data_IF_539754101057
#
_entry.id   IF_539754101057
#
_cell.length_a   1.000
_cell.length_b   1.000
_cell.length_c   1.000
_cell.angle_alpha   90.00
_cell.angle_beta   90.00
_cell.angle_gamma   90.00
#
_symmetry.space_group_name_H-M   'P 1'
#
loop_
_entity.id
_entity.type
_entity.pdbx_description
1 polymer ?
#
# COMPACT_ATOMS: atom_id res chain seq x y z
N UNK A 1 30.41 14.12 20.57
CA UNK A 1 29.04 13.68 20.83
C UNK A 1 29.31 14.24 19.92
N UNK A 2 28.81 12.92 18.51
CA UNK A 2 28.30 13.54 17.26
C UNK A 2 26.82 14.10 17.49
N UNK A 3 26.08 15.30 16.79
CA UNK A 3 24.72 16.16 16.88
C UNK A 3 23.94 14.92 15.79
N UNK A 4 23.41 14.14 16.34
CA UNK A 4 22.28 13.09 16.25
C UNK A 4 20.85 13.90 16.06
N UNK A 5 21.18 15.01 14.86
CA UNK A 5 19.59 15.34 14.58
C UNK A 5 19.81 16.59 13.46
N UNK A 6 19.67 15.79 12.44
CA UNK A 6 19.44 15.99 11.12
C UNK A 6 18.50 15.06 10.50
N UNK A 7 17.23 15.11 10.73
CA UNK A 7 15.78 14.60 8.96
C UNK A 7 15.12 12.98 9.44
N UNK A 8 14.72 13.36 10.43
CA UNK A 8 13.80 11.59 10.79
C UNK A 8 12.60 12.51 10.07
N UNK A 9 12.10 13.62 9.58
CA UNK A 9 11.04 13.92 8.89
C UNK A 9 11.36 13.63 7.81
N UNK A 10 12.38 13.58 6.82
CA UNK A 10 11.79 13.73 5.03
C UNK A 10 12.37 12.34 4.67
N UNK A 11 12.24 11.42 5.70
CA UNK A 11 12.10 9.46 5.15
C UNK A 11 10.33 9.23 4.69
N UNK A 12 10.43 8.68 3.69
CA UNK A 12 9.29 8.17 3.04
C UNK A 12 8.45 7.61 4.41
N UNK A 13 7.46 7.69 4.66
CA UNK A 13 6.71 7.00 5.92
C UNK A 13 5.68 6.10 5.00
N UNK A 14 5.58 5.04 5.25
CA UNK A 14 4.35 4.31 5.00
C UNK A 14 3.38 4.42 6.03
N UNK A 15 3.31 4.52 7.06
CA UNK A 15 2.01 4.26 7.89
C UNK A 15 2.20 3.08 8.72
N UNK A 16 2.81 1.87 8.97
CA UNK A 16 2.49 0.58 9.70
C UNK A 16 3.67 0.62 10.38
N UNK A 17 3.70 -0.28 11.78
CA UNK A 17 4.10 -1.03 12.67
C UNK A 17 4.31 -2.31 11.94
N UNK A 18 5.52 -2.67 12.03
CA UNK A 18 6.22 -3.27 11.57
C UNK A 18 6.80 -4.41 13.19
N UNK A 19 6.49 -5.49 12.66
CA UNK A 19 6.67 -6.85 13.67
C UNK A 19 8.25 -7.23 14.00
N UNK A 20 9.39 -6.29 14.49
CA UNK A 20 10.62 -6.84 14.37
C UNK A 20 10.66 -7.68 15.05
N UNK A 21 10.09 -8.46 15.74
CA UNK A 21 10.69 -9.76 16.29
C UNK A 21 9.61 -11.07 15.07
N UNK A 22 9.23 -11.15 13.81
CA UNK A 22 9.02 -11.65 12.94
C UNK A 22 10.13 -11.86 11.74
N UNK A 23 10.67 -13.25 12.70
CA UNK A 23 12.00 -14.03 12.00
C UNK A 23 11.54 -14.52 10.64
N UNK A 24 10.88 -14.79 9.97
CA UNK A 24 10.09 -15.53 9.54
C UNK A 24 10.35 -14.75 7.35
N UNK A 25 10.01 -15.02 6.00
CA UNK A 25 10.05 -14.45 4.60
C UNK A 25 9.57 -13.37 5.00
N UNK A 26 10.02 -12.05 4.65
CA UNK A 26 9.01 -10.48 4.49
C UNK A 26 8.69 -10.06 6.01
N UNK A 27 8.15 -9.03 5.69
CA UNK A 27 7.49 -7.98 6.92
C UNK A 27 6.19 -8.00 7.13
N UNK A 28 6.15 -8.79 8.78
CA UNK A 28 4.98 -8.65 9.40
C UNK A 28 4.23 -7.72 9.94
N UNK A 29 3.11 -7.24 9.27
CA UNK A 29 2.75 -5.41 9.92
C UNK A 29 1.68 -6.00 11.17
N UNK A 30 2.50 -5.49 12.15
CA UNK A 30 1.84 -5.42 13.25
C UNK A 30 0.73 -4.74 13.78
N UNK A 31 0.76 -3.34 13.08
CA UNK A 31 -0.79 -2.25 13.01
C UNK A 31 -0.31 -1.32 11.50
N UNK A 32 -1.47 -1.02 11.37
CA UNK A 32 -1.13 0.22 10.16
C UNK A 32 -2.12 1.89 11.31
N UNK A 33 -1.50 2.30 11.10
CA UNK A 33 -1.65 3.77 10.91
C UNK A 33 -3.21 4.35 10.16
N UNK A 34 -4.31 4.94 10.74
CA UNK A 34 -5.13 5.55 10.53
C UNK A 34 -4.56 6.83 9.41
N UNK A 35 -5.32 7.19 7.87
CA UNK A 35 -4.38 8.66 7.73
C UNK A 35 -3.67 8.31 6.71
N UNK A 36 -2.79 7.03 6.80
CA UNK A 36 -1.45 6.74 6.31
C UNK A 36 -1.91 5.95 4.60
N UNK A 37 -0.49 6.27 3.85
CA UNK A 37 -0.27 5.56 2.38
C UNK A 37 -1.07 4.54 2.57
N UNK A 38 -0.41 3.52 3.52
CA UNK A 38 -0.79 2.02 4.15
C UNK A 38 -2.09 1.82 4.45
N UNK A 39 -2.97 2.61 5.17
CA UNK A 39 -4.41 2.66 5.28
C UNK A 39 -5.11 2.57 3.99
N UNK A 40 -5.22 3.64 3.15
CA UNK A 40 -5.44 4.02 1.71
C UNK A 40 -5.39 3.09 0.90
N UNK A 41 -3.78 1.98 1.39
CA UNK A 41 -3.78 1.09 0.08
C UNK A 41 -4.51 -0.19 0.59
N UNK A 42 -5.55 -0.44 1.72
CA UNK A 42 -6.54 -1.22 2.34
C UNK A 42 -5.47 -2.60 2.89
N UNK A 43 -4.14 -2.52 3.13
CA UNK A 43 -3.31 -2.76 4.53
C UNK A 43 -3.73 -2.97 5.30
N UNK A 44 -3.56 -4.18 6.43
CA UNK A 44 -4.37 -4.49 7.69
C UNK A 44 -3.14 -5.53 8.48
N UNK A 45 -2.87 -5.50 9.86
CA UNK A 45 -2.24 -5.94 10.69
C UNK A 45 -2.90 -7.40 9.81
N UNK A 46 -1.57 -8.01 10.33
CA UNK A 46 -0.94 -9.01 9.94
C UNK A 46 -0.72 -10.29 8.38
N UNK A 47 -0.58 -8.80 7.28
CA UNK A 47 -0.14 -8.83 6.40
C UNK A 47 1.34 -9.08 6.55
N UNK A 48 1.97 -9.95 5.09
CA UNK A 48 3.07 -10.15 5.05
C UNK A 48 3.89 -9.55 4.00
N UNK A 49 4.44 -8.44 4.23
CA UNK A 49 5.08 -7.49 2.95
C UNK A 49 6.51 -8.83 2.33
N UNK A 50 6.00 -9.06 1.21
CA UNK A 50 6.93 -10.20 0.81
C UNK A 50 7.93 -9.24 -0.40
N UNK A 51 7.70 -8.32 -0.68
CA UNK A 51 8.20 -7.46 -1.93
C UNK A 51 7.41 -5.90 -1.96
N UNK A 52 8.49 -5.10 -2.52
CA UNK A 52 8.02 -3.88 -2.93
C UNK A 52 8.76 -3.27 -4.36
N UNK A 53 8.06 -2.68 -5.49
CA UNK A 53 8.52 -2.08 -6.02
C UNK A 53 9.51 -3.40 -7.01
N UNK A 54 8.42 -4.60 -6.95
CA UNK A 54 8.80 -5.91 -7.64
C UNK A 54 10.20 -6.24 -7.55
N UNK A 55 10.64 -5.88 -6.26
CA UNK A 55 11.76 -6.37 -5.62
C UNK A 55 11.23 -7.11 -4.19
N UNK A 56 11.96 -8.26 -4.29
CA UNK A 56 11.59 -8.81 -3.18
C UNK A 56 12.38 -8.41 -2.02
N UNK A 57 11.36 -8.72 -0.53
CA UNK A 57 11.99 -7.93 0.47
C UNK A 57 12.07 -9.06 1.47
N UNK A 58 13.33 -9.62 2.56
CA UNK A 58 13.62 -10.96 2.99
C UNK A 58 13.36 -10.26 4.72
N UNK A 59 13.41 -9.11 4.71
CA UNK A 59 13.40 -8.77 6.18
C UNK A 59 13.37 -7.47 6.52
N UNK A 60 12.80 -6.89 7.44
CA UNK A 60 12.75 -4.97 7.86
C UNK A 60 13.98 -4.09 7.49
N UNK A 61 15.19 -4.36 7.46
CA UNK A 61 16.36 -3.96 7.11
C UNK A 61 15.98 -3.33 5.52
N UNK A 62 15.69 -4.86 4.66
CA UNK A 62 15.99 -4.21 3.71
C UNK A 62 14.45 -3.38 3.15
N UNK A 63 13.48 -3.66 3.97
CA UNK A 63 12.46 -2.90 3.50
C UNK A 63 12.45 -1.31 3.94
N UNK A 64 12.83 -1.29 5.32
CA UNK A 64 13.46 0.29 5.78
C UNK A 64 14.68 0.95 4.99
N UNK A 65 15.57 0.40 4.42
CA UNK A 65 16.54 0.62 3.46
C UNK A 65 15.74 0.93 1.99
N UNK A 66 14.72 0.48 1.73
CA UNK A 66 14.53 0.72 0.16
C UNK A 66 13.44 1.82 0.49
N UNK A 67 12.76 2.29 1.60
CA UNK A 67 11.72 3.38 1.82
C UNK A 67 12.73 4.24 1.77
N UNK A 68 13.90 4.46 2.63
CA UNK A 68 15.20 5.96 2.41
C UNK A 68 15.13 6.23 1.67
N UNK A 69 15.34 5.49 0.29
CA UNK A 69 15.78 5.36 -0.99
C UNK A 69 14.32 6.39 -1.99
N UNK A 70 13.60 6.11 -1.25
CA UNK A 70 12.14 6.77 -1.88
C UNK A 70 11.90 7.85 -1.42
N UNK A 71 10.92 8.87 -2.48
CA UNK A 71 10.30 10.37 -1.85
C UNK A 71 9.21 9.89 -1.79
N UNK A 72 8.66 10.84 -0.38
CA UNK A 72 7.08 10.85 -0.07
C UNK A 72 6.64 11.66 -0.78
N UNK A 73 5.15 11.24 -1.10
CA UNK A 73 4.21 11.21 -2.54
C UNK A 73 4.58 10.32 -3.87
N UNK A 74 5.50 9.28 -3.43
CA UNK A 74 5.17 8.32 -4.84
C UNK A 74 4.48 7.31 -4.66
N UNK A 75 3.94 7.07 -5.95
CA UNK A 75 3.36 5.95 -5.84
C UNK A 75 3.68 4.28 -5.98
N UNK A 76 4.43 3.57 -5.01
CA UNK A 76 4.57 2.50 -5.05
C UNK A 76 3.90 1.17 -4.60
N UNK A 77 4.31 0.21 -5.99
CA UNK A 77 3.77 -1.46 -5.77
C UNK A 77 4.16 -2.25 -4.32
N UNK A 78 3.56 -2.85 -3.34
CA UNK A 78 3.80 -3.24 -2.22
C UNK A 78 3.41 -4.84 -2.59
N UNK A 79 3.99 -6.35 -3.03
CA UNK A 79 3.78 -7.19 -2.96
C UNK A 79 3.42 -7.64 -1.31
N UNK A 80 2.07 -8.39 -1.07
CA UNK A 80 1.90 -8.99 0.42
C UNK A 80 1.27 -10.00 0.66
N UNK A 81 1.32 -10.96 1.86
CA UNK A 81 0.61 -11.97 1.72
C UNK A 81 0.08 -11.74 2.65
N UNK A 82 -1.60 -12.22 2.83
CA UNK A 82 -2.50 -12.49 3.95
C UNK A 82 -3.35 -13.80 3.98
N UNK A 83 -2.74 -14.46 4.93
CA UNK A 83 -3.02 -15.78 5.04
C UNK A 83 -2.05 -16.55 3.81
N UNK A 84 -2.35 -17.03 3.47
CA UNK A 84 -2.21 -17.45 2.13
C UNK A 84 -2.13 -17.35 0.32
N UNK A 85 -2.84 -16.44 0.84
CA UNK A 85 -2.80 -15.35 -0.73
C UNK A 85 -1.98 -14.14 -0.44
N UNK A 86 -1.33 -14.63 -1.95
CA UNK A 86 -0.26 -13.23 -2.41
C UNK A 86 -1.47 -12.27 -2.97
N UNK A 87 -0.80 -10.79 -2.42
CA UNK A 87 -2.15 -9.86 -3.41
C UNK A 87 -0.95 -8.59 -3.30
N UNK A 88 -1.43 -7.89 -4.70
CA UNK A 88 -0.54 -6.57 -4.34
C UNK A 88 -1.22 -5.14 -4.52
N UNK A 89 -1.09 -4.36 -3.46
CA UNK A 89 -1.50 -3.07 -3.26
C UNK A 89 -0.68 -1.87 -3.75
N UNK A 90 -1.32 -0.63 -4.54
CA UNK A 90 -0.49 0.51 -5.13
C UNK A 90 -0.66 1.40 -3.37
N UNK A 91 0.10 1.65 -2.58
CA UNK A 91 0.72 2.38 -1.96
C UNK A 91 1.23 3.41 -2.24
N UNK A 92 0.32 4.73 -2.06
CA UNK A 92 0.97 6.54 -2.07
C UNK A 92 1.65 6.57 -0.82
N UNK A 93 3.24 6.29 -0.69
CA UNK A 93 3.84 7.10 0.64
C UNK A 93 3.46 8.46 0.77
N UNK A 94 3.58 8.52 2.55
CA UNK A 94 2.98 9.84 2.81
C UNK A 94 3.40 11.06 2.46
N UNK A 95 3.55 11.92 1.84
CA UNK A 95 3.68 13.50 1.84
C UNK A 95 2.37 13.88 1.69
N UNK A 96 2.26 14.74 2.67
CA UNK A 96 0.39 15.89 2.27
C UNK A 96 -0.19 15.47 1.62
N UNK A 97 -1.59 15.14 1.71
CA UNK A 97 -2.68 14.22 0.97
C UNK A 97 -2.87 15.31 -0.30
N UNK A 98 -2.44 14.73 -1.57
CA UNK A 98 -3.56 15.13 -2.70
C UNK A 98 -4.39 14.13 -3.25
N UNK A 99 -5.35 14.82 -3.00
CA UNK A 99 -6.62 13.79 -3.58
C UNK A 99 -6.82 13.43 -4.91
N UNK A 100 -6.22 12.42 -5.43
CA UNK A 100 -6.53 12.21 -7.00
C UNK A 100 -6.35 10.90 -7.67
N UNK A 101 -6.74 10.23 -8.11
CA UNK A 101 -7.03 8.79 -8.90
C UNK A 101 -6.91 7.63 -8.69
N UNK A 102 -8.73 7.17 -8.93
CA UNK A 102 -9.06 5.84 -8.61
C UNK A 102 -8.73 5.76 -9.89
N UNK A 103 -7.98 4.83 -10.61
CA UNK A 103 -8.14 4.61 -11.98
C UNK A 103 -9.61 3.48 -11.97
N UNK A 104 -10.48 4.55 -12.75
CA UNK A 104 -11.56 3.44 -13.18
C UNK A 104 -11.31 2.17 -14.23
N UNK A 105 -10.86 0.89 -13.73
CA UNK A 105 -10.17 0.01 -14.56
C UNK A 105 -10.86 -0.91 -14.63
N UNK A 106 -12.12 -1.29 -14.68
CA UNK A 106 -13.23 -2.52 -15.19
C UNK A 106 -14.23 -2.08 -16.12
N UNK A 107 -13.57 -1.88 -17.62
CA UNK A 107 -14.39 -1.77 -18.68
C UNK A 107 -15.27 -3.21 -18.41
N UNK A 108 -16.04 -3.32 -19.28
CA UNK A 108 -16.43 -4.31 -20.68
C UNK A 108 -17.03 -5.90 -19.76
N UNK A 109 -18.39 -5.83 -19.45
CA UNK A 109 -19.50 -6.76 -19.59
C UNK A 109 -20.77 -6.53 -19.72
N UNK A 110 -21.52 -5.91 -20.87
CA UNK A 110 -22.83 -6.08 -20.96
C UNK A 110 -22.77 -5.45 -22.30
N UNK A 111 -22.66 -5.21 -23.64
CA UNK A 111 -23.55 -5.19 -24.89
C UNK A 111 -24.08 -6.85 -24.94
N UNK A 112 -25.38 -6.28 -25.18
CA UNK A 112 -26.58 -7.45 -25.68
C UNK A 112 -27.36 -7.83 -24.73
N UNK A 113 -28.05 -8.13 -24.36
CA UNK A 113 -29.71 -8.73 -24.12
C UNK A 113 -30.23 -7.83 -23.11
N UNK A 114 -31.42 -7.40 -23.51
CA UNK A 114 -32.29 -7.43 -24.23
C UNK A 114 -33.97 -7.05 -23.75
N UNK A 115 -34.52 -5.95 -24.04
CA UNK A 115 -36.38 -6.52 -24.04
C UNK A 115 -36.74 -5.49 -23.21
N UNK A 116 -38.00 -4.54 -23.54
CA UNK A 116 -38.82 -4.17 -22.56
C UNK A 116 -39.37 -2.65 -22.27
N UNK A 117 -39.72 -1.98 -23.05
CA UNK A 117 -40.57 -1.01 -22.93
C UNK A 117 -41.82 -1.07 -21.35
N UNK A 118 -41.80 -0.20 -21.03
CA UNK A 118 -43.40 0.51 -20.57
C UNK A 118 -42.66 1.82 -19.87
N UNK A 119 -43.29 2.92 -20.65
CA UNK A 119 -44.29 3.65 -20.26
C UNK A 119 -44.34 4.34 -18.73
N UNK A 120 -44.83 5.42 -18.72
CA UNK A 120 -45.74 6.33 -18.01
C UNK A 120 -44.91 6.95 -17.14
N UNK A 121 -45.48 8.21 -16.80
CA UNK A 121 -45.71 9.21 -16.25
C UNK A 121 -45.40 10.59 -16.36
N UNK A 122 -46.34 11.28 -16.34
CA UNK A 122 -47.89 11.77 -15.99
C UNK A 122 -48.40 13.04 -16.83
#
# INVERSE_FOLDING_TARGET
>A
VLPRSLRESDRAFLGIEMDLAYQGPGVMVRRVQPETGASSAGLKKGDVITGLLGREVNGNFELSSTLQRLEPGQKIRINFRRGDERKVAEVELGGRPSPQRIPHGRMERMNNMGGHRYSQVR
#
